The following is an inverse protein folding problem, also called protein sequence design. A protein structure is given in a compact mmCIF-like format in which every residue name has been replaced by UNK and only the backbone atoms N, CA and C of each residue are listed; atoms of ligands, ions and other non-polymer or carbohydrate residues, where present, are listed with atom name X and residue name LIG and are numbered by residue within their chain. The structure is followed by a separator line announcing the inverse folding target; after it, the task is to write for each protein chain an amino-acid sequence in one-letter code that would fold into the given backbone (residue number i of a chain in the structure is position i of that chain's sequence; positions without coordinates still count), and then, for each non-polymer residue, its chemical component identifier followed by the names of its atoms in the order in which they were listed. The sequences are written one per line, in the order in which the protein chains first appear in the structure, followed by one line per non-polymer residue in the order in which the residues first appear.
data_IF_015902478881
#
_entry.id   IF_015902478881
#
_cell.length_a   1.000
_cell.length_b   1.000
_cell.length_c   1.000
_cell.angle_alpha   90.00
_cell.angle_beta   90.00
_cell.angle_gamma   90.00
#
_symmetry.space_group_name_H-M   'P 1'
#
loop_
_entity.id
_entity.type
_entity.pdbx_description
1 polymer ?
#
# COMPACT_ATOMS: atom_id res chain seq x y z
N UNK A 1 11.75 13.49 -11.36
CA UNK A 1 13.13 12.67 -11.57
C UNK A 1 13.64 11.76 -9.81
N UNK A 2 13.24 10.34 -9.79
CA UNK A 2 13.62 9.76 -8.58
C UNK A 2 14.82 9.37 -8.80
N UNK A 3 15.59 9.99 -7.74
CA UNK A 3 17.10 9.29 -7.97
C UNK A 3 17.28 8.06 -6.87
N UNK A 4 17.23 7.02 -6.58
CA UNK A 4 17.71 6.33 -5.39
C UNK A 4 19.18 6.56 -5.46
N UNK A 5 20.28 6.83 -4.20
CA UNK A 5 21.31 7.22 -4.17
C UNK A 5 21.58 6.18 -3.21
N UNK A 6 22.40 5.18 -3.54
CA UNK A 6 22.68 4.05 -2.46
C UNK A 6 24.51 4.33 -2.29
N UNK A 7 24.58 4.77 -1.23
CA UNK A 7 25.70 5.06 -0.52
C UNK A 7 26.39 3.52 -0.26
N UNK A 8 27.52 2.96 -0.69
CA UNK A 8 28.28 2.04 -0.47
C UNK A 8 29.44 2.61 0.50
N UNK A 9 29.89 2.91 1.25
CA UNK A 9 31.16 3.71 1.74
C UNK A 9 31.65 2.00 2.17
N UNK A 10 33.03 2.28 0.79
CA UNK A 10 34.13 1.47 1.53
C UNK A 10 35.03 2.46 2.38
N UNK A 11 34.56 2.14 3.46
CA UNK A 11 36.20 2.13 4.19
C UNK A 11 37.20 1.79 4.20
N UNK A 12 38.32 2.24 4.09
CA UNK A 12 39.38 1.66 4.11
C UNK A 12 40.15 2.39 5.01
N UNK A 13 40.76 1.80 6.32
CA UNK A 13 41.58 2.19 6.88
C UNK A 13 42.88 0.97 6.99
N UNK A 14 44.32 1.79 7.04
CA UNK A 14 45.06 1.51 6.97
C UNK A 14 45.29 1.26 8.63
N UNK A 15 45.70 -0.36 8.46
CA UNK A 15 46.39 -1.07 9.97
C UNK A 15 46.69 -0.60 11.69
N UNK A 16 46.13 -1.51 12.50
CA UNK A 16 45.48 -2.48 13.34
C UNK A 16 45.01 -2.78 13.99
N UNK A 17 45.04 -4.36 13.56
CA UNK A 17 43.85 -5.18 14.34
C UNK A 17 42.25 -4.67 14.48
N UNK A 18 42.11 -3.98 13.13
CA UNK A 18 40.62 -3.98 12.85
C UNK A 18 40.04 -5.35 12.39
N UNK A 19 39.20 -6.57 12.62
CA UNK A 19 38.65 -7.49 12.13
C UNK A 19 37.97 -6.60 11.18
N UNK A 20 37.64 -7.28 9.62
CA UNK A 20 37.25 -6.97 8.29
C UNK A 20 36.04 -7.02 8.13
N UNK A 21 35.51 -5.79 8.44
CA UNK A 21 33.98 -6.42 8.10
C UNK A 21 32.92 -5.84 6.79
N UNK A 22 33.13 -7.78 6.73
CA UNK A 22 32.91 -8.01 5.00
C UNK A 22 31.08 -7.29 5.14
N UNK A 23 30.43 -6.51 4.35
CA UNK A 23 29.38 -6.21 4.75
C UNK A 23 28.94 -7.04 3.25
N UNK A 24 28.44 -8.38 2.96
CA UNK A 24 27.63 -8.99 2.44
C UNK A 24 26.45 -8.64 1.96
N UNK A 25 25.93 -7.63 1.04
CA UNK A 25 24.59 -7.37 0.40
C UNK A 25 24.65 -8.60 -0.13
N UNK A 26 22.99 -8.94 -0.45
CA UNK A 26 22.43 -10.09 -1.51
C UNK A 26 22.43 -9.01 -2.51
N UNK A 27 23.22 -9.81 -3.62
CA UNK A 27 22.83 -8.99 -4.92
C UNK A 27 21.56 -9.07 -5.43
N UNK A 28 20.74 -7.79 -6.16
CA UNK A 28 19.75 -7.94 -6.64
C UNK A 28 19.27 -9.49 -7.57
N UNK A 29 20.25 -9.43 -7.94
CA UNK A 29 20.12 -10.90 -8.80
C UNK A 29 19.44 -12.48 -8.12
N UNK A 30 20.16 -12.43 -6.90
CA UNK A 30 20.00 -13.46 -5.67
C UNK A 30 19.29 -13.29 -5.04
N UNK A 31 18.05 -12.13 -5.19
CA UNK A 31 16.84 -11.84 -4.47
C UNK A 31 15.75 -12.13 -5.25
N UNK A 32 15.92 -12.23 -6.69
CA UNK A 32 15.01 -12.10 -7.68
C UNK A 32 14.83 -13.81 -8.05
N UNK A 33 16.18 -14.36 -7.84
CA UNK A 33 16.49 -15.92 -8.08
C UNK A 33 15.81 -16.58 -6.50
N UNK A 34 16.06 -15.93 -5.34
CA UNK A 34 15.07 -16.39 -4.23
C UNK A 34 13.53 -16.59 -4.61
N UNK A 35 12.86 -15.55 -4.90
CA UNK A 35 11.85 -15.18 -5.61
C UNK A 35 11.13 -16.41 -6.38
N UNK A 36 11.46 -16.49 -7.32
CA UNK A 36 11.93 -17.62 -8.35
C UNK A 36 11.54 -18.61 -7.83
N UNK A 37 12.91 -19.23 -6.83
CA UNK A 37 12.67 -20.14 -6.31
C UNK A 37 11.97 -20.53 -5.42
N UNK A 38 11.81 -19.52 -4.39
CA UNK A 38 10.47 -19.92 -3.40
C UNK A 38 8.42 -19.78 -3.83
N UNK A 39 8.72 -19.16 -5.57
CA UNK A 39 7.58 -19.78 -6.23
C UNK A 39 7.09 -21.44 -6.78
N UNK A 40 8.52 -21.36 -7.11
CA UNK A 40 8.67 -23.14 -7.24
C UNK A 40 8.42 -24.03 -6.05
N UNK A 41 8.81 -23.87 -5.22
CA UNK A 41 8.55 -24.48 -3.83
C UNK A 41 7.26 -24.20 -3.33
N UNK A 42 6.27 -23.46 -3.95
CA UNK A 42 4.85 -22.95 -3.17
C UNK A 42 4.31 -24.25 -3.62
N UNK A 43 3.53 -24.94 -2.81
CA UNK A 43 2.14 -25.24 -2.79
C UNK A 43 1.40 -25.14 -3.73
N UNK A 44 0.99 -23.82 -4.00
CA UNK A 44 -0.12 -23.56 -4.54
C UNK A 44 0.46 -22.50 -5.70
N UNK A 45 -1.11 -21.32 -6.23
CA UNK A 45 -0.12 -20.50 -7.32
C UNK A 45 -0.02 -19.66 -6.92
N UNK A 46 1.12 -18.96 -6.10
CA UNK A 46 1.67 -17.65 -5.83
C UNK A 46 2.33 -17.12 -6.53
N UNK A 47 2.39 -15.81 -6.95
CA UNK A 47 3.52 -14.75 -7.16
C UNK A 47 4.17 -13.71 -5.98
N UNK A 48 5.39 -14.02 -6.31
CA UNK A 48 6.07 -13.30 -5.21
C UNK A 48 7.31 -12.20 -5.75
N UNK A 49 7.27 -11.10 -4.85
CA UNK A 49 7.87 -10.03 -5.16
C UNK A 49 8.89 -9.70 -3.87
N UNK A 50 10.25 -9.53 -4.40
CA UNK A 50 11.46 -9.40 -3.41
C UNK A 50 11.32 -7.85 -3.03
N UNK A 51 11.90 -7.08 -2.32
CA UNK A 51 11.89 -6.27 -1.70
C UNK A 51 12.78 -5.39 -2.71
N UNK A 52 14.08 -5.45 -3.23
CA UNK A 52 14.78 -4.95 -4.26
C UNK A 52 14.19 -5.04 -5.70
N UNK A 53 13.33 -5.90 -5.88
CA UNK A 53 11.97 -5.57 -6.99
C UNK A 53 11.05 -4.30 -6.62
N UNK A 54 10.56 -4.29 -5.58
CA UNK A 54 9.78 -3.14 -4.99
C UNK A 54 10.79 -1.76 -5.57
N UNK A 55 11.49 -2.17 -4.29
CA UNK A 55 12.61 -0.70 -4.50
C UNK A 55 13.42 -0.28 -5.87
N UNK A 56 13.28 -1.00 -7.13
CA UNK A 56 13.71 -0.47 -8.00
C UNK A 56 12.88 0.53 -9.09
N UNK A 57 11.69 0.55 -8.76
CA UNK A 57 10.91 1.55 -9.40
C UNK A 57 10.37 2.40 -8.38
N UNK A 58 9.73 3.48 -8.81
CA UNK A 58 9.63 4.78 -8.12
C UNK A 58 8.02 4.41 -7.38
N UNK A 59 8.17 3.21 -6.68
CA UNK A 59 6.76 2.80 -5.84
C UNK A 59 6.61 3.51 -4.78
N UNK A 60 5.50 4.61 -4.33
CA UNK A 60 5.37 4.84 -3.02
C UNK A 60 4.93 3.74 -2.05
N UNK A 61 4.39 2.67 -2.79
CA UNK A 61 3.66 1.65 -1.77
C UNK A 61 3.67 0.68 -2.02
N UNK A 62 3.01 -0.57 -1.19
CA UNK A 62 2.98 -2.03 -1.82
C UNK A 62 2.13 -2.09 -3.03
N UNK A 63 0.64 -1.24 -3.09
CA UNK A 63 -0.03 -1.36 -4.37
C UNK A 63 0.64 -1.48 -5.22
N UNK A 64 1.55 -0.26 -6.12
CA UNK A 64 2.22 -0.32 -6.94
C UNK A 64 3.25 -1.63 -7.70
N UNK A 65 3.67 -1.78 -6.66
CA UNK A 65 4.74 -3.11 -6.72
C UNK A 65 3.58 -4.45 -7.00
N UNK A 66 2.43 -3.95 -6.67
CA UNK A 66 1.59 -5.65 -6.72
C UNK A 66 1.01 -5.62 -8.46
N UNK A 67 0.44 -4.33 -8.76
CA UNK A 67 0.32 -4.13 -9.62
C UNK A 67 1.08 -4.66 -11.50
N UNK A 68 2.22 -4.90 -10.99
CA UNK A 68 3.12 -5.72 -12.23
C UNK A 68 2.86 -7.09 -11.90
N UNK A 69 2.44 -7.71 -10.96
CA UNK A 69 1.72 -8.98 -11.15
C UNK A 69 1.15 -9.73 -11.81
N UNK A 70 1.29 -10.69 -12.56
CA UNK A 70 0.00 -11.21 -13.68
C UNK A 70 -1.14 -11.50 -12.75
N UNK A 71 -2.53 -11.01 -13.39
CA UNK A 71 -3.79 -11.23 -12.95
C UNK A 71 -3.89 -10.68 -11.86
N UNK A 72 -3.12 -9.62 -11.31
CA UNK A 72 -3.54 -8.84 -10.26
C UNK A 72 -4.08 -7.34 -11.20
N UNK A 73 -4.90 -6.51 -10.54
CA UNK A 73 -5.09 -5.05 -11.30
C UNK A 73 -5.65 -4.05 -9.76
N UNK A 74 -5.06 -2.68 -9.93
CA UNK A 74 -4.93 -1.93 -9.04
C UNK A 74 -6.13 -1.19 -9.21
N UNK A 75 -6.90 -0.90 -8.42
CA UNK A 75 -7.83 0.42 -7.76
C UNK A 75 -6.94 1.57 -7.34
N UNK A 76 -6.92 2.52 -8.42
CA UNK A 76 -6.19 4.01 -7.87
C UNK A 76 -7.60 4.69 -7.09
N UNK A 77 -7.06 5.68 -6.01
CA UNK A 77 -7.69 6.88 -5.59
C UNK A 77 -7.06 7.63 -5.62
N UNK A 78 -7.64 8.94 -6.57
CA UNK A 78 -7.11 10.08 -7.11
C UNK A 78 -5.50 10.12 -7.28
N UNK A 79 -5.64 9.28 -8.37
CA UNK A 79 -4.24 8.32 -8.88
C UNK A 79 -3.41 7.66 -7.97
N UNK A 80 -3.30 7.74 -6.71
CA UNK A 80 -2.68 7.06 -5.82
C UNK A 80 -2.90 5.64 -5.91
N UNK A 81 -1.93 4.09 -6.18
CA UNK A 81 -2.84 2.96 -5.99
C UNK A 81 -3.12 2.88 -4.66
N UNK A 82 -4.22 2.22 -4.02
CA UNK A 82 -5.06 1.67 -2.95
C UNK A 82 -5.23 0.54 -2.76
N UNK A 83 -6.22 -0.15 -3.75
CA UNK A 83 -6.85 -1.26 -3.56
C UNK A 83 -6.26 -2.49 -4.37
N UNK A 84 -6.09 -3.68 -4.18
CA UNK A 84 -5.47 -4.39 -4.77
C UNK A 84 -7.01 -5.49 -5.37
N UNK A 85 -6.85 -6.04 -6.37
CA UNK A 85 -8.23 -7.37 -6.64
C UNK A 85 -7.79 -8.46 -7.18
N UNK A 86 -7.67 -9.31 -7.27
CA UNK A 86 -7.28 -10.72 -8.38
C UNK A 86 -8.13 -11.02 -9.37
N UNK A 87 -7.92 -11.03 -10.54
CA UNK A 87 -8.82 -11.76 -12.04
C UNK A 87 -9.81 -10.77 -11.66
N UNK A 88 -9.78 -9.99 -11.28
CA UNK A 88 -11.23 -8.46 -11.74
C UNK A 88 -12.38 -8.92 -10.70
N UNK A 89 -11.80 -9.60 -9.44
CA UNK A 89 -12.76 -9.89 -8.40
C UNK A 89 -12.88 -8.50 -8.12
N UNK A 90 -14.06 -8.43 -7.21
CA UNK A 90 -14.35 -7.44 -6.12
C UNK A 90 -12.86 -7.40 -5.09
N UNK A 91 -12.38 -6.38 -4.81
CA UNK A 91 -11.24 -5.81 -3.74
C UNK A 91 -11.47 -6.54 -2.20
N UNK A 92 -12.95 -6.51 -2.23
CA UNK A 92 -13.73 -7.05 -0.87
C UNK A 92 -13.34 -8.61 -0.43
N UNK A 93 -12.95 -9.12 -1.36
CA UNK A 93 -12.03 -10.46 -1.17
C UNK A 93 -10.98 -11.17 -1.22
N UNK A 94 -10.21 -10.11 -1.12
CA UNK A 94 -8.63 -10.33 -0.90
C UNK A 94 -8.37 -9.82 0.45
N UNK A 95 -7.91 -10.73 1.15
CA UNK A 95 -7.17 -10.74 2.61
C UNK A 95 -5.98 -10.43 2.56
N UNK A 96 -4.96 -10.00 3.10
CA UNK A 96 -4.14 -9.59 4.16
C UNK A 96 -3.60 -9.88 5.21
N UNK A 97 -2.20 -9.96 5.24
CA UNK A 97 -1.50 -10.44 6.38
C UNK A 97 0.04 -9.93 6.48
N UNK A 98 0.69 -9.39 7.99
CA UNK A 98 1.77 -9.57 7.71
C UNK A 98 2.92 -10.80 8.75
N UNK A 99 3.39 -11.64 8.11
CA UNK A 99 4.43 -12.59 8.43
C UNK A 99 2.98 -14.06 8.69
N UNK A 100 1.99 -13.80 7.83
CA UNK A 100 1.35 -15.10 8.10
C UNK A 100 -0.25 -14.51 8.91
N UNK A 101 -0.18 -13.23 10.04
CA UNK A 101 -1.20 -12.76 10.96
C UNK A 101 -1.71 -11.98 10.24
N UNK A 102 -3.25 -12.11 10.07
CA UNK A 102 -4.13 -11.49 9.49
C UNK A 102 -4.50 -10.04 10.05
N UNK A 103 -4.27 -9.16 8.90
CA UNK A 103 -4.72 -7.73 9.47
C UNK A 103 -6.65 -7.16 9.01
N UNK A 104 -6.63 -6.66 10.02
CA UNK A 104 -8.21 -6.46 9.68
C UNK A 104 -8.19 -4.66 8.93
N UNK A 105 -8.96 -5.24 8.01
CA UNK A 105 -8.82 -3.72 7.20
C UNK A 105 -10.16 -2.88 7.84
N UNK A 106 -9.46 -1.58 7.88
CA UNK A 106 -10.05 -0.49 8.82
C UNK A 106 -11.23 0.27 7.68
N UNK A 107 -11.79 -0.25 6.75
CA UNK A 107 -12.38 0.19 5.83
C UNK A 107 -13.52 -0.22 5.83
N UNK A 108 -15.28 0.08 5.45
CA UNK A 108 -16.42 -0.77 5.78
C UNK A 108 -15.94 -1.73 4.80
N UNK A 109 -16.43 -2.91 5.07
CA UNK A 109 -16.64 -4.09 4.25
C UNK A 109 -14.98 -5.23 4.76
N UNK A 110 -14.40 -4.78 5.57
CA UNK A 110 -12.82 -4.91 6.21
C UNK A 110 -11.99 -5.24 4.74
N UNK A 111 -12.22 -4.10 4.08
CA UNK A 111 -11.04 -4.31 2.80
C UNK A 111 -9.76 -3.94 3.17
N UNK A 112 -8.95 -3.78 2.46
CA UNK A 112 -7.41 -3.94 2.81
C UNK A 112 -6.78 -2.48 2.36
N UNK A 113 -6.29 -1.76 2.93
CA UNK A 113 -5.66 -0.76 1.94
C UNK A 113 -4.15 -1.22 2.23
N UNK A 114 -3.29 -1.28 0.79
CA UNK A 114 -2.11 -0.88 0.78
C UNK A 114 -1.29 0.13 0.33
N UNK A 115 -2.03 1.01 0.29
CA UNK A 115 -1.49 2.42 0.39
C UNK A 115 -1.14 3.39 2.01
N UNK A 116 -1.63 2.66 2.85
CA UNK A 116 -1.38 2.96 4.14
C UNK A 116 0.99 2.13 4.85
N UNK A 117 0.78 0.79 3.56
CA UNK A 117 2.23 0.41 4.34
C UNK A 117 3.53 0.77 3.24
N UNK A 118 4.54 1.48 3.67
CA UNK A 118 5.42 1.86 2.75
C UNK A 118 6.31 0.31 2.36
N UNK A 119 6.92 0.55 1.46
CA UNK A 119 7.58 -0.48 0.91
C UNK A 119 9.09 -0.74 1.82
N UNK A 120 9.74 0.11 2.55
CA UNK A 120 10.80 -0.45 3.31
C UNK A 120 10.54 -1.20 4.31
N UNK A 121 9.30 -1.68 4.78
CA UNK A 121 8.90 -2.59 6.11
C UNK A 121 9.23 -3.82 5.18
N UNK A 122 9.21 -4.19 4.00
CA UNK A 122 8.82 -5.24 2.88
C UNK A 122 10.12 -6.14 2.65
N UNK A 123 10.41 -7.13 2.94
CA UNK A 123 11.48 -8.30 2.23
C UNK A 123 10.76 -9.11 1.16
N UNK A 124 9.57 -9.27 1.63
CA UNK A 124 8.81 -10.21 0.36
C UNK A 124 7.13 -9.78 0.57
N UNK A 125 6.33 -9.72 -0.81
CA UNK A 125 4.95 -9.87 -0.68
C UNK A 125 5.06 -11.32 -1.22
N UNK A 126 4.28 -12.23 -0.78
CA UNK A 126 3.98 -13.44 -1.56
C UNK A 126 1.88 -13.03 -1.77
N UNK A 127 1.89 -13.00 -3.03
CA UNK A 127 0.31 -13.00 -3.82
C UNK A 127 -0.41 -14.16 -4.29
N UNK A 128 -0.62 -14.93 -2.87
CA UNK A 128 -1.84 -16.23 -3.18
C UNK A 128 -2.50 -16.02 -4.11
N UNK A 129 -2.76 -17.13 -5.31
CA UNK A 129 -4.03 -16.96 -6.07
C UNK A 129 -4.64 -17.97 -6.10
N UNK A 130 -4.55 -18.76 -5.57
CA UNK A 130 -5.02 -20.32 -5.19
C UNK A 130 -4.78 -20.38 -3.15
N UNK A 131 -6.17 -20.85 -3.25
CA UNK A 131 -5.91 -20.58 -1.06
C UNK A 131 -6.09 -22.05 -1.33
N UNK A 132 -4.96 -22.60 0.07
CA UNK A 132 -4.63 -23.69 1.36
C UNK A 132 -5.44 -23.44 2.39
N UNK A 133 -5.95 -24.88 2.98
CA UNK A 133 -6.32 -25.10 4.22
C UNK A 133 -5.72 -23.89 5.31
N UNK A 134 -4.50 -23.68 5.25
CA UNK A 134 -3.85 -23.08 6.43
C UNK A 134 -3.97 -21.90 6.38
N UNK A 135 -5.03 -20.75 4.84
CA UNK A 135 -4.94 -19.65 4.62
C UNK A 135 -6.29 -19.20 5.49
N UNK A 136 -6.78 -17.89 5.61
CA UNK A 136 -8.15 -17.99 5.42
C UNK A 136 -9.26 -17.78 5.10
N UNK A 137 -10.15 -18.53 5.31
CA UNK A 137 -11.31 -18.93 4.56
C UNK A 137 -11.95 -17.67 3.64
N UNK A 138 -11.74 -16.56 4.00
CA UNK A 138 -12.57 -15.19 3.37
C UNK A 138 -11.52 -14.83 2.38
N UNK A 139 -10.65 -15.21 2.26
CA UNK A 139 -9.26 -14.77 1.02
C UNK A 139 -9.98 -15.86 -0.26
N UNK A 140 -11.37 -15.17 -0.89
CA UNK A 140 -12.00 -16.24 -1.94
C UNK A 140 -11.47 -15.84 -2.83
N UNK A 141 -11.01 -14.58 -3.27
CA UNK A 141 -10.07 -14.30 -4.80
C UNK A 141 -8.60 -14.40 -4.33
N UNK A 142 -8.13 -13.88 -3.27
CA UNK A 142 -6.57 -14.26 -3.14
C UNK A 142 -6.54 -13.75 -1.98
N UNK A 143 -4.97 -13.93 -1.62
CA UNK A 143 -4.11 -14.11 -0.51
C UNK A 143 -2.92 -13.22 -0.33
N UNK A 144 -3.22 -11.88 0.10
CA UNK A 144 -1.67 -11.59 0.34
C UNK A 144 -0.97 -11.53 1.58
N UNK A 145 0.33 -12.18 1.71
CA UNK A 145 0.71 -12.14 2.85
C UNK A 145 1.96 -11.22 2.92
N UNK A 146 2.40 -10.37 3.38
CA UNK A 146 3.65 -8.98 3.28
C UNK A 146 5.07 -9.87 4.41
N UNK A 147 6.09 -10.25 3.58
CA UNK A 147 6.99 -10.58 5.43
C UNK A 147 7.83 -9.52 5.06
N UNK A 148 8.21 -9.07 6.54
CA UNK A 148 8.70 -8.15 7.01
C UNK A 148 10.30 -8.79 7.22
N UNK A 149 11.55 -7.63 6.87
CA UNK A 149 12.86 -8.21 7.20
C UNK A 149 13.38 -8.80 8.48
N UNK A 150 13.60 -10.01 8.33
CA UNK A 150 14.05 -10.85 9.41
C UNK A 150 16.05 -10.55 9.67
N UNK A 151 16.37 -10.15 11.31
CA UNK A 151 17.57 -10.04 11.25
C UNK A 151 18.57 -11.06 10.47
N UNK A 152 17.92 -13.09 10.80
CA UNK A 152 18.53 -14.19 9.86
C UNK A 152 18.74 -13.93 8.45
N UNK A 153 18.25 -12.78 8.00
CA UNK A 153 17.96 -13.07 6.32
C UNK A 153 19.47 -12.40 5.96
N UNK A 154 20.18 -11.73 6.94
CA UNK A 154 21.79 -10.84 6.34
C UNK A 154 22.40 -11.23 8.00
N UNK A 155 23.59 -11.82 7.79
CA UNK A 155 24.76 -12.07 8.45
C UNK A 155 25.47 -10.62 8.87
N UNK A 156 25.66 -10.41 9.79
CA UNK A 156 26.72 -8.97 10.29
C UNK A 156 25.55 -8.22 10.29
N UNK A 157 26.12 -6.69 10.32
CA UNK A 157 25.72 -5.46 10.20
C UNK A 157 25.79 -4.89 8.88
N UNK A 158 24.06 -4.84 8.32
CA UNK A 158 24.08 -4.05 7.07
C UNK A 158 23.30 -2.69 7.60
N UNK A 159 23.04 -1.55 7.02
CA UNK A 159 22.57 -0.45 6.87
C UNK A 159 22.04 -0.21 5.16
N UNK A 160 20.78 0.49 5.19
CA UNK A 160 20.47 0.73 3.92
C UNK A 160 19.60 2.21 4.21
N UNK A 161 19.91 2.84 3.22
CA UNK A 161 18.93 4.79 3.43
C UNK A 161 18.66 4.53 2.33
N UNK A 162 17.62 5.28 2.04
CA UNK A 162 16.93 5.98 0.45
C UNK A 162 16.52 7.05 0.96
N UNK A 163 16.69 7.89 -0.34
CA UNK A 163 16.10 9.71 -0.22
C UNK A 163 15.51 9.70 -1.51
N UNK A 164 14.08 9.95 -1.37
CA UNK A 164 13.17 10.38 -2.55
C UNK A 164 12.44 11.81 -2.91
N UNK A 165 13.25 12.34 -3.73
CA UNK A 165 12.02 14.02 -4.11
C UNK A 165 11.55 14.10 -5.40
N UNK A 166 10.38 14.24 -5.68
CA UNK A 166 10.13 14.53 -7.16
C UNK A 166 8.96 15.52 -7.16
N UNK A 167 8.11 15.58 -8.11
CA UNK A 167 7.52 17.04 -8.38
C UNK A 167 6.20 16.06 -9.52
N UNK A 168 5.26 16.33 -8.63
CA UNK A 168 3.87 15.99 -9.79
C UNK A 168 3.54 17.01 -10.93
N UNK A 169 3.42 16.23 -12.58
CA UNK A 169 3.09 16.99 -13.70
C UNK A 169 1.91 17.87 -13.39
N UNK A 170 0.61 17.59 -12.79
CA UNK A 170 -0.25 18.44 -12.41
C UNK A 170 0.02 19.05 -11.34
N UNK A 171 -0.02 20.21 -11.48
CA UNK A 171 -0.34 21.24 -9.74
C UNK A 171 1.17 21.34 -9.21
N UNK A 172 1.66 20.88 -9.72
CA UNK A 172 3.15 20.95 -9.18
C UNK A 172 3.55 20.90 -7.38
N UNK A 173 2.40 19.97 -6.94
CA UNK A 173 2.87 19.38 -5.85
C UNK A 173 4.01 18.47 -5.59
N UNK A 174 4.82 18.70 -4.40
CA UNK A 174 5.95 18.03 -4.13
C UNK A 174 5.59 16.84 -3.86
N UNK A 175 6.68 15.54 -3.70
CA UNK A 175 7.27 14.17 -3.36
C UNK A 175 8.27 14.03 -2.62
N UNK A 176 8.25 13.55 -1.31
CA UNK A 176 9.62 13.53 -0.78
C UNK A 176 9.10 11.63 -0.12
N UNK A 177 10.14 11.05 -0.07
CA UNK A 177 10.73 9.70 0.59
C UNK A 177 11.79 9.86 1.41
N UNK A 178 11.69 9.30 2.58
CA UNK A 178 12.77 8.83 3.35
C UNK A 178 13.09 7.46 3.65
N UNK A 179 13.93 6.84 3.71
CA UNK A 179 13.88 5.42 4.70
C UNK A 179 14.95 4.89 5.01
N UNK A 180 15.06 4.13 6.40
CA UNK A 180 16.16 4.17 7.05
C UNK A 180 15.90 2.62 7.38
N UNK A 181 16.60 1.71 7.35
CA UNK A 181 16.69 0.02 7.81
C UNK A 181 18.08 -0.04 8.44
N UNK A 182 18.49 -0.69 9.67
CA UNK A 182 19.62 -0.85 10.12
C UNK A 182 19.68 -2.62 10.41
N UNK A 183 20.08 -3.31 10.04
CA UNK A 183 19.80 -4.88 10.77
C UNK A 183 21.62 -5.57 11.53
N UNK A 184 21.79 -5.81 12.37
CA UNK A 184 22.85 -6.73 12.70
C UNK A 184 22.32 -8.25 13.25
N UNK A 185 23.26 -9.37 12.68
CA UNK A 185 22.87 -10.35 12.96
C UNK A 185 24.08 -11.69 13.62
N UNK A 186 24.03 -12.27 14.23
CA UNK A 186 25.51 -13.28 14.52
C UNK A 186 24.69 -14.38 14.98
N UNK A 187 25.29 -15.18 15.49
CA UNK A 187 24.83 -17.38 15.60
C UNK A 187 24.14 -17.06 16.85
N UNK A 188 24.00 -15.78 17.67
CA UNK A 188 23.31 -15.59 18.65
C UNK A 188 21.87 -15.06 19.18
N UNK A 189 21.68 -13.89 18.63
CA UNK A 189 21.00 -12.93 18.37
C UNK A 189 21.03 -12.48 17.03
N UNK A 190 20.24 -11.49 16.50
CA UNK A 190 19.82 -10.67 15.85
C UNK A 190 19.14 -9.30 15.74
N UNK A 191 18.62 -8.33 15.15
CA UNK A 191 17.87 -7.50 15.67
C UNK A 191 17.41 -6.60 13.72
N UNK A 192 16.98 -6.42 13.57
CA UNK A 192 16.66 -4.91 12.45
C UNK A 192 15.72 -4.43 13.05
N UNK A 193 15.90 -3.01 12.60
CA UNK A 193 14.79 -1.36 12.90
C UNK A 193 15.43 -0.94 11.86
N UNK A 194 13.84 -0.41 11.52
CA UNK A 194 13.12 0.67 9.74
C UNK A 194 12.32 1.75 10.76
N UNK A 195 12.85 2.63 9.69
CA UNK A 195 12.11 3.96 9.81
C UNK A 195 11.30 4.36 8.23
N UNK A 196 10.57 5.03 8.19
CA UNK A 196 10.15 5.38 6.94
C UNK A 196 9.43 6.48 7.32
N UNK A 197 9.07 7.69 6.29
CA UNK A 197 8.21 8.63 5.76
C UNK A 197 7.99 9.52 4.93
N UNK A 198 7.14 9.42 4.07
CA UNK A 198 6.95 9.79 3.15
C UNK A 198 5.75 10.91 2.62
N UNK A 199 5.95 12.25 1.99
CA UNK A 199 5.00 13.13 1.42
C UNK A 199 4.61 13.06 0.12
N UNK A 200 3.02 12.83 -0.31
CA UNK A 200 2.84 12.91 -1.57
C UNK A 200 1.72 13.94 -1.34
N UNK A 201 2.11 15.46 -2.18
CA UNK A 201 0.94 16.20 -2.77
C UNK A 201 0.81 16.29 -4.42
N UNK A 202 -0.61 16.22 -4.66
CA UNK A 202 -1.22 15.98 -5.85
C UNK A 202 -2.31 16.93 -6.03
N UNK A 203 -2.64 17.05 -7.46
CA UNK A 203 -3.93 17.85 -7.89
C UNK A 203 -4.56 16.80 -8.89
N UNK A 204 -5.46 16.04 -8.37
CA UNK A 204 -6.05 15.75 -9.81
C UNK A 204 -7.73 16.21 -10.10
N UNK A 205 -7.99 16.12 -11.61
CA UNK A 205 -9.49 16.20 -11.95
C UNK A 205 -10.34 15.20 -12.07
N UNK A 206 -11.47 15.38 -11.89
CA UNK A 206 -12.35 14.02 -12.00
C UNK A 206 -13.83 14.60 -12.55
N UNK A 207 -14.71 13.63 -13.64
CA UNK A 207 -15.88 13.81 -14.13
C UNK A 207 -16.87 12.46 -13.91
N UNK A 208 -17.55 12.89 -12.98
CA UNK A 208 -18.19 11.46 -12.52
C UNK A 208 -19.68 11.76 -12.64
N UNK A 209 -20.68 11.31 -13.89
CA UNK A 209 -21.83 11.04 -14.14
C UNK A 209 -22.67 10.19 -13.05
N UNK A 210 -23.26 10.75 -12.61
CA UNK A 210 -24.53 9.92 -11.44
C UNK A 210 -25.61 9.27 -12.89
N UNK A 211 -26.21 8.36 -12.74
CA UNK A 211 -27.38 8.18 -13.22
C UNK A 211 -28.43 7.56 -12.84
N UNK A 212 -29.79 7.92 -13.09
CA UNK A 212 -31.20 7.41 -12.56
C UNK A 212 -31.74 6.49 -13.47
N UNK A 213 -33.14 6.32 -13.06
CA UNK A 213 -34.00 5.40 -13.80
C UNK A 213 -33.67 3.89 -13.34
N UNK A 214 -34.44 3.11 -14.24
CA UNK A 214 -34.80 1.80 -14.12
C UNK A 214 -33.40 1.08 -15.20
N UNK A 215 -32.67 0.03 -14.80
CA UNK A 215 -31.44 -1.25 -15.54
C UNK A 215 -32.22 -1.01 -16.58
N UNK A 216 -31.43 -0.51 -17.83
CA UNK A 216 -31.45 -0.67 -19.14
C UNK A 216 -32.13 1.27 -19.84
N UNK A 217 -32.59 1.51 -19.04
CA UNK A 217 -33.00 2.24 -19.02
C UNK A 217 -32.28 3.82 -18.65
N UNK A 218 -31.10 4.17 -18.34
CA UNK A 218 -30.67 4.69 -17.53
C UNK A 218 -30.54 6.20 -17.96
N UNK A 219 -30.65 7.30 -17.62
CA UNK A 219 -30.16 8.55 -18.17
C UNK A 219 -29.50 9.44 -17.02
N UNK A 220 -28.50 10.53 -17.38
CA UNK A 220 -27.84 11.15 -16.32
C UNK A 220 -28.71 11.83 -15.79
N UNK A 221 -28.71 11.92 -14.27
CA UNK A 221 -29.46 12.77 -13.02
C UNK A 221 -28.29 13.39 -12.69
N UNK A 222 -27.14 13.54 -12.88
CA UNK A 222 -26.30 14.37 -12.62
C UNK A 222 -24.81 14.46 -12.62
N UNK A 223 -24.17 15.47 -13.30
CA UNK A 223 -22.12 15.23 -13.35
C UNK A 223 -21.74 16.25 -12.86
N UNK A 224 -20.81 15.59 -11.88
CA UNK A 224 -19.54 16.39 -10.95
C UNK A 224 -18.85 16.64 -11.57
N UNK A 225 -18.20 17.76 -11.24
CA UNK A 225 -16.97 18.20 -12.15
C UNK A 225 -15.97 18.24 -10.66
N UNK A 226 -15.02 17.60 -10.42
CA UNK A 226 -14.28 17.49 -8.98
C UNK A 226 -12.68 17.97 -9.31
N UNK A 227 -12.53 18.85 -8.78
CA UNK A 227 -11.07 19.07 -8.48
C UNK A 227 -10.36 18.89 -7.24
N UNK A 228 -9.38 17.88 -6.88
CA UNK A 228 -8.88 17.13 -5.61
C UNK A 228 -7.64 18.13 -5.35
N UNK A 229 -7.10 18.32 -4.13
CA UNK A 229 -5.96 19.00 -4.09
C UNK A 229 -5.77 17.80 -2.64
N UNK A 230 -4.49 16.81 -3.09
CA UNK A 230 -4.85 16.45 -1.53
C UNK A 230 -3.13 16.17 -1.37
N UNK A 231 -2.69 15.97 0.13
CA UNK A 231 -1.88 16.12 0.43
C UNK A 231 -1.81 14.37 1.34
N UNK A 232 -0.71 13.64 0.87
CA UNK A 232 -0.64 12.12 2.01
C UNK A 232 0.68 11.76 2.46
N UNK A 233 0.14 11.70 3.78
CA UNK A 233 1.71 11.53 4.63
C UNK A 233 1.44 10.09 5.18
N UNK A 234 2.64 9.39 4.78
CA UNK A 234 2.79 8.15 5.68
C UNK A 234 3.82 7.56 6.32
N UNK A 235 4.04 7.27 7.65
CA UNK A 235 5.26 7.03 8.62
C UNK A 235 4.88 5.18 8.79
N UNK A 236 6.05 5.30 9.26
CA UNK A 236 5.84 3.59 9.64
C UNK A 236 7.51 3.85 10.41
N UNK A 237 7.49 2.64 11.66
CA UNK A 237 8.64 2.79 11.98
C UNK A 237 8.81 1.21 13.12
N UNK A 238 9.12 0.10 13.06
CA UNK A 238 9.23 -0.67 13.66
C UNK A 238 10.41 -1.69 13.73
N UNK A 239 10.55 -3.24 14.17
CA UNK A 239 11.52 -3.95 14.09
C UNK A 239 11.27 -5.47 14.17
N UNK A 240 12.42 -6.13 14.01
CA UNK A 240 12.08 -7.46 14.74
C UNK A 240 13.37 -7.83 15.30
N UNK A 241 13.14 -8.19 16.77
CA UNK A 241 14.58 -9.25 17.61
C UNK A 241 14.34 -10.14 17.59
N UNK A 242 15.63 -11.37 17.15
CA UNK A 242 15.34 -12.55 17.75
C UNK A 242 16.71 -13.21 18.00
N UNK A 243 16.09 -14.54 18.84
CA UNK A 243 17.06 -14.62 19.56
C UNK A 243 17.21 -16.47 19.06
N UNK A 244 18.67 -16.74 18.56
CA UNK A 244 18.39 -18.36 17.80
C UNK A 244 18.80 -19.10 19.15
N UNK A 245 18.18 -20.49 18.92
CA UNK A 245 18.37 -21.77 20.26
C UNK A 245 19.51 -22.43 19.79
N UNK A 246 20.28 -23.35 20.48
CA UNK A 246 21.15 -24.37 20.04
C UNK A 246 20.79 -25.56 19.02
N UNK A 247 19.60 -25.76 19.40
CA UNK A 247 18.88 -26.49 18.02
C UNK A 247 18.11 -25.79 16.82
N UNK A 248 18.72 -24.59 16.20
CA UNK A 248 18.38 -23.80 15.15
C UNK A 248 16.99 -23.35 15.29
N UNK A 249 16.42 -23.59 16.37
CA UNK A 249 14.85 -22.71 16.44
C UNK A 249 15.19 -21.10 16.69
N UNK A 250 14.71 -19.85 17.21
CA UNK A 250 14.44 -19.08 17.15
C UNK A 250 13.28 -18.51 18.18
N UNK A 251 13.54 -17.49 18.91
CA UNK A 251 12.52 -16.84 19.65
C UNK A 251 12.50 -15.22 18.70
N UNK A 252 11.34 -14.72 19.07
CA UNK A 252 11.34 -13.01 18.02
C UNK A 252 10.31 -12.27 18.81
N UNK A 253 11.00 -11.31 18.21
CA UNK A 253 9.88 -10.32 18.88
C UNK A 253 9.51 -9.44 17.70
N UNK A 254 8.27 -8.76 16.99
CA UNK A 254 8.02 -8.26 15.75
C UNK A 254 7.18 -6.92 16.00
N UNK A 255 7.76 -5.66 16.05
CA UNK A 255 6.96 -4.51 16.04
C UNK A 255 6.46 -4.17 15.01
N UNK A 256 5.26 -3.17 14.24
CA UNK A 256 4.99 -2.77 13.38
C UNK A 256 4.47 -1.44 13.50
N UNK A 257 4.36 -0.66 13.20
CA UNK A 257 3.68 0.72 13.51
C UNK A 257 3.63 1.44 12.16
N UNK A 258 2.22 1.52 11.76
CA UNK A 258 2.53 2.51 10.29
C UNK A 258 1.30 3.38 10.71
N UNK A 259 1.09 5.08 10.29
CA UNK A 259 0.32 6.22 10.35
C UNK A 259 0.66 6.45 9.11
N UNK A 260 -1.08 6.79 8.77
CA UNK A 260 -1.30 7.54 7.09
C UNK A 260 -2.61 8.42 7.18
N UNK A 261 -1.65 9.57 7.28
CA UNK A 261 -2.60 10.66 6.93
C UNK A 261 -3.13 11.08 5.18
N UNK A 262 -4.32 11.24 5.06
CA UNK A 262 -5.37 11.49 4.14
C UNK A 262 -5.62 13.33 3.84
N UNK A 263 -4.92 14.65 3.49
CA UNK A 263 -5.80 15.32 4.00
C UNK A 263 -5.79 16.34 2.37
N UNK A 264 -7.65 15.83 2.39
CA UNK A 264 -8.26 16.06 1.26
C UNK A 264 -8.92 17.45 0.58
N UNK A 265 -8.88 18.62 0.12
CA UNK A 265 -9.34 19.92 -0.19
C UNK A 265 -10.32 19.29 -1.33
N UNK A 266 -11.63 19.15 -1.71
CA UNK A 266 -12.25 18.90 -2.80
C UNK A 266 -13.41 20.42 -3.51
N UNK A 267 -13.09 20.77 -4.45
CA UNK A 267 -14.00 21.53 -5.14
C UNK A 267 -15.04 20.81 -6.30
N UNK A 268 -16.25 20.96 -5.98
CA UNK A 268 -17.04 20.47 -6.57
C UNK A 268 -18.21 20.89 -7.36
N UNK A 269 -18.35 20.94 -8.60
CA UNK A 269 -19.31 21.64 -9.33
C UNK A 269 -20.27 20.61 -9.90
N UNK A 270 -21.60 20.26 -9.06
CA UNK A 270 -22.42 19.43 -9.79
C UNK A 270 -23.60 20.04 -10.41
N UNK A 271 -23.98 19.77 -11.73
CA UNK A 271 -24.79 20.22 -12.51
C UNK A 271 -26.13 18.81 -12.46
N UNK A 272 -27.14 19.22 -12.21
CA UNK A 272 -28.13 18.61 -12.03
C UNK A 272 -29.20 18.51 -13.26
N UNK A 273 -29.41 17.38 -13.91
CA UNK A 273 -30.24 16.95 -15.36
C UNK A 273 -31.53 16.86 -14.52
N UNK A 274 -32.65 17.25 -15.19
CA UNK A 274 -34.29 16.68 -14.86
C UNK A 274 -34.44 16.31 -16.60
N UNK A 275 -34.99 15.31 -16.12
CA UNK A 275 -35.58 14.75 -17.27
C UNK A 275 -34.54 14.53 -18.88
N UNK A 276 -33.47 13.93 -18.49
CA UNK A 276 -32.37 13.82 -19.29
C UNK A 276 -32.79 12.64 -20.33
N UNK A 277 -32.30 12.33 -21.30
CA UNK A 277 -31.98 11.43 -22.11
C UNK A 277 -30.84 10.71 -21.93
N UNK A 278 -30.09 9.43 -22.57
CA UNK A 278 -29.51 8.44 -21.99
C UNK A 278 -27.91 9.36 -21.85
N UNK A 279 -27.73 9.32 -23.56
CA UNK A 279 -26.59 10.23 -23.96
C UNK A 279 -26.66 11.72 -24.03
N UNK A 280 -27.65 12.08 -25.08
CA UNK A 280 -27.32 13.95 -25.63
C UNK A 280 -28.63 14.38 -25.24
N UNK A 281 -28.82 15.73 -25.31
CA UNK A 281 -29.79 16.46 -24.34
C UNK A 281 -29.91 17.77 -24.75
N UNK A 282 -30.70 18.29 -24.50
CA UNK A 282 -31.14 19.63 -24.97
C UNK A 282 -32.35 19.97 -24.54
N UNK A 283 -32.45 21.72 -24.35
CA UNK A 283 -33.57 22.75 -23.28
C UNK A 283 -34.28 21.59 -22.32
N UNK A 284 -33.34 21.10 -21.52
CA UNK A 284 -33.19 20.90 -20.18
C UNK A 284 -33.54 22.01 -19.04
N UNK A 285 -34.37 21.32 -17.86
CA UNK A 285 -34.05 22.38 -16.54
C UNK A 285 -33.11 21.80 -15.90
N UNK A 286 -32.70 22.15 -15.00
CA UNK A 286 -31.79 21.51 -14.03
C UNK A 286 -31.24 22.24 -12.84
N UNK A 287 -30.69 21.85 -12.43
CA UNK A 287 -29.47 23.28 -11.27
C UNK A 287 -28.06 22.77 -10.76
N UNK A 288 -27.52 23.92 -10.69
CA UNK A 288 -26.13 23.65 -10.53
C UNK A 288 -26.11 24.13 -8.92
N UNK A 289 -25.05 23.25 -8.25
CA UNK A 289 -24.48 23.48 -6.66
C UNK A 289 -23.03 23.76 -7.27
N UNK A 290 -22.41 24.42 -5.77
CA UNK A 290 -21.26 24.16 -6.05
C UNK A 290 -20.84 23.53 -4.52
N UNK A 291 -19.73 22.60 -4.20
CA UNK A 291 -19.68 21.99 -2.92
C UNK A 291 -18.29 22.29 -2.61
N UNK A 292 -17.57 22.75 -1.52
CA UNK A 292 -15.96 22.76 -0.86
C UNK A 292 -16.42 21.28 0.26
N UNK A 293 -15.34 20.46 0.10
CA UNK A 293 -14.90 19.37 0.98
C UNK A 293 -13.33 20.17 1.78
N UNK A 294 -13.63 19.73 3.11
CA UNK A 294 -11.61 19.84 3.54
C UNK A 294 -11.72 18.97 4.24
N UNK A 295 -11.61 17.60 4.32
CA UNK A 295 -11.23 15.97 4.58
C UNK A 295 -10.37 15.67 5.12
N UNK A 296 -10.10 14.93 6.55
CA UNK A 296 -8.76 14.43 6.61
C UNK A 296 -9.45 13.36 7.19
N UNK A 297 -8.34 12.49 6.80
CA UNK A 297 -8.73 11.06 7.08
C UNK A 297 -6.94 10.67 8.03
N UNK A 298 -7.22 9.57 8.86
CA UNK A 298 -6.08 8.85 9.46
C UNK A 298 -6.59 7.43 9.90
N UNK A 299 -5.34 6.86 9.57
CA UNK A 299 -5.56 5.22 9.35
C UNK A 299 -4.55 4.91 10.48
N UNK A 300 -4.49 3.71 10.98
CA UNK A 300 -3.28 3.75 12.17
C UNK A 300 -3.23 2.27 12.15
N UNK A 301 -1.92 1.34 11.98
CA UNK A 301 -1.74 -0.26 12.60
C UNK A 301 -0.90 0.06 13.32
N UNK A 302 -1.05 -0.63 14.09
CA UNK A 302 0.04 -0.83 14.84
C UNK A 302 0.04 -2.99 15.93
N UNK A 303 1.09 -3.45 15.45
CA UNK A 303 0.81 -5.04 15.47
C UNK A 303 2.65 -4.85 16.53
N UNK A 304 2.12 -6.16 17.71
CA UNK A 304 3.42 -6.78 18.23
C UNK A 304 3.00 -7.84 17.94
N UNK A 305 3.83 -8.32 17.77
CA UNK A 305 4.01 -10.12 17.80
C UNK A 305 5.19 -11.08 18.48
N UNK A 306 4.79 -11.45 19.34
CA UNK A 306 6.01 -12.64 20.46
C UNK A 306 5.78 -13.95 19.68
N UNK A 307 6.98 -14.75 19.55
CA UNK A 307 7.01 -16.07 18.63
C UNK A 307 8.24 -16.92 19.31
N UNK A 308 7.88 -18.06 18.85
CA UNK A 308 8.92 -18.92 18.82
C UNK A 308 8.80 -19.99 17.00
N UNK A 309 9.88 -20.19 16.19
CA UNK A 309 9.84 -20.95 15.89
C UNK A 309 10.97 -22.44 15.74
N UNK A 310 10.82 -23.45 15.81
CA UNK A 310 12.19 -24.38 16.67
C UNK A 310 10.78 -25.85 15.85
N UNK A 311 12.14 -26.60 16.09
CA UNK A 311 11.98 -28.15 16.24
C UNK A 311 11.85 -28.77 16.75
N UNK A 312 11.05 -29.42 17.67
CA UNK A 312 11.27 -30.51 18.63
C UNK A 312 10.56 -32.27 17.66
N UNK A 313 11.83 -33.05 18.36
CA UNK A 313 11.77 -34.30 17.09
C UNK A 313 11.35 -33.87 15.62
N UNK A 314 10.87 -34.76 15.11
CA UNK A 314 10.07 -34.33 13.88
C UNK A 314 9.31 -33.72 13.33
N UNK A 315 8.69 -32.89 14.73
CA UNK A 315 7.58 -31.65 14.23
C UNK A 315 8.56 -30.03 14.50
N UNK A 316 8.21 -29.78 13.27
CA UNK A 316 8.48 -27.95 13.17
C UNK A 316 7.20 -27.41 13.55
N UNK A 317 7.60 -26.41 15.35
CA UNK A 317 6.87 -25.90 15.68
C UNK A 317 6.89 -24.53 15.16
N UNK A 318 5.71 -23.44 15.19
CA UNK A 318 5.87 -22.25 14.96
C UNK A 318 4.37 -22.31 16.25
N UNK A 319 5.09 -21.52 17.20
CA UNK A 319 3.90 -20.80 18.16
C UNK A 319 4.03 -19.15 18.34
N UNK A 320 2.87 -18.51 18.17
CA UNK A 320 3.14 -16.98 18.17
C UNK A 320 1.65 -16.46 18.44
N UNK A 321 1.89 -15.27 19.78
CA UNK A 321 0.65 -14.28 19.95
C UNK A 321 0.61 -12.99 19.38
N UNK A 322 -0.16 -12.43 18.80
CA UNK A 322 -0.20 -10.94 18.29
C UNK A 322 -0.96 -9.83 18.91
N UNK A 323 -0.74 -8.79 19.73
CA UNK A 323 -2.16 -7.78 19.65
C UNK A 323 -1.28 -6.86 18.48
N UNK A 324 -3.33 -6.63 17.72
CA UNK A 324 -3.19 -5.70 17.00
C UNK A 324 -4.10 -4.68 17.06
N UNK A 325 -3.99 -3.67 17.21
CA UNK A 325 -4.75 -2.36 16.85
C UNK A 325 -4.69 -1.33 15.38
N UNK A 326 -5.89 -1.37 14.85
CA UNK A 326 -6.51 -0.77 13.70
C UNK A 326 -7.49 0.50 14.15
N UNK A 327 -6.78 1.83 13.72
CA UNK A 327 -7.75 2.98 13.71
C UNK A 327 -8.10 3.25 12.65
N UNK A 328 -9.16 3.57 12.08
CA UNK A 328 -9.69 4.87 11.36
C UNK A 328 -10.38 5.65 11.83
N UNK A 329 -10.10 7.09 11.74
CA UNK A 329 -10.59 8.30 11.76
C UNK A 329 -10.88 9.26 10.55
N UNK A 330 -12.08 9.25 10.14
CA UNK A 330 -12.52 10.47 9.54
C UNK A 330 -13.11 11.75 9.85
N UNK A 331 -12.56 12.92 9.38
CA UNK A 331 -13.03 14.07 9.67
C UNK A 331 -13.55 15.18 8.08
N UNK A 332 -15.11 15.69 8.13
CA UNK A 332 -15.16 15.65 6.52
C UNK A 332 -16.31 16.55 7.04
N UNK A 333 -15.71 18.08 6.57
CA UNK A 333 -16.75 18.91 6.88
C UNK A 333 -16.96 19.26 5.27
N UNK A 334 -18.42 19.49 5.09
CA UNK A 334 -19.02 19.90 3.66
C UNK A 334 -19.75 21.13 3.58
N UNK A 335 -19.01 21.94 2.95
CA UNK A 335 -19.78 23.47 2.75
C UNK A 335 -20.52 23.88 1.64
N UNK A 336 -21.88 23.79 1.43
CA UNK A 336 -22.38 23.97 0.05
C UNK A 336 -22.96 25.13 -0.03
N UNK A 337 -22.39 25.36 -1.47
CA UNK A 337 -22.95 26.36 -1.80
C UNK A 337 -23.72 26.83 -2.90
N UNK A 338 -25.10 27.02 -2.77
CA UNK A 338 -26.26 26.75 -3.68
C UNK A 338 -26.70 27.39 -4.38
N UNK A 339 -26.29 27.57 -5.98
CA UNK A 339 -26.71 28.17 -6.68
C UNK A 339 -27.97 28.09 -6.59
N UNK A 340 -29.08 29.22 -6.81
CA UNK A 340 -30.75 29.43 -6.28
C UNK A 340 -31.07 29.90 -7.32
N UNK A 341 -30.77 29.23 -8.65
CA UNK A 341 -31.51 29.45 -10.21
C UNK A 341 -31.75 28.45 -10.52
N UNK A 342 -32.91 28.08 -11.27
CA UNK A 342 -33.12 27.12 -12.17
C UNK A 342 -31.93 27.39 -13.52
N UNK A 343 -31.93 26.57 -13.99
CA UNK A 343 -31.18 26.14 -15.24
C UNK A 343 -31.64 26.50 -16.22
N UNK A 344 -32.11 26.81 -16.96
CA UNK A 344 -32.79 26.71 -18.58
C UNK A 344 -32.25 26.67 -19.73
N UNK A 345 -32.41 25.95 -20.52
CA UNK A 345 -32.14 25.74 -22.09
C UNK A 345 -30.42 24.60 -21.64
N UNK A 346 -30.20 23.75 -20.79
CA UNK A 346 -29.09 22.92 -20.70
C UNK A 346 -29.32 21.84 -22.11
N UNK A 347 -27.94 22.17 -22.35
CA UNK A 347 -27.60 20.74 -23.54
C UNK A 347 -26.25 19.88 -22.59
N UNK A 348 -26.56 19.07 -23.09
CA UNK A 348 -25.09 18.03 -22.19
C UNK A 348 -24.93 16.70 -23.66
N UNK A 349 -23.63 16.31 -23.85
CA UNK A 349 -23.61 15.22 -24.50
C UNK A 349 -22.34 14.44 -23.90
N UNK A 350 -22.92 13.14 -23.69
CA UNK A 350 -22.02 11.86 -23.25
C UNK A 350 -21.76 11.22 -23.90
N UNK A 351 -21.71 10.86 -24.90
CA UNK A 351 -21.78 10.15 -25.93
C UNK A 351 -20.18 9.53 -25.57
N UNK A 352 -19.47 10.32 -25.89
CA UNK A 352 -18.02 10.17 -25.40
C UNK A 352 -17.83 10.36 -23.57
N UNK A 353 -17.63 9.16 -22.83
CA UNK A 353 -17.33 9.72 -21.45
C UNK A 353 -15.71 10.30 -21.26
N UNK A 354 -14.95 10.39 -22.36
CA UNK A 354 -13.58 10.55 -21.83
C UNK A 354 -13.55 12.23 -22.08
#
# INVERSE_FOLDING_TARGET
LIIPIFMTTEVKTQDEGIEEIVVTGKTIRESQMAAIEAKRQAINVADIISADAIGRFPDMNISDALGRLPGISIERDQGQARYVSFRGTPKRYTTTAFNGINIPGVENGRIPRFDSYPAVITSQVVANKAITADMPGESISGFINIKTFKPSDIKGFSLSAEVGMGEQDQGKGDTSKENLRVSYSDDSFGFVVYGSTSTNEQITDNREPTYGGTEGAQTPDRIDFRSYRVTRETEAFGGTFEKYLSNGGRIFLTSLNTEFEDNEERNDFRVYVKNGTPTTGSGFTGSARRLFNDATGLNKTEMTTLGIDTSIGDWDVLAQVSKIDTMADTFMPIGYFIGGNQLTNLSYDISDPQ
#
